data_IF_079464984870
#
_entry.id   IF_079464984870
#
_cell.length_a   1.000
_cell.length_b   1.000
_cell.length_c   1.000
_cell.angle_alpha   90.00
_cell.angle_beta   90.00
_cell.angle_gamma   90.00
#
_symmetry.space_group_name_H-M   'P 1'
#
loop_
_entity.id
_entity.type
_entity.pdbx_description
1 polymer ?
#
# COMPACT_ATOMS: atom_id res chain seq x y z
N UNK A 1 1.50 -9.34 5.34
CA UNK A 1 1.42 -9.56 4.06
C UNK A 1 1.46 -10.78 3.22
N UNK A 2 2.36 -11.96 4.01
CA UNK A 2 2.00 -13.65 3.16
C UNK A 2 0.63 -13.66 3.46
N UNK A 3 -0.49 -13.39 3.69
CA UNK A 3 -1.89 -13.49 4.05
C UNK A 3 -2.21 -12.80 2.54
N UNK A 4 -2.09 -11.80 2.67
CA UNK A 4 -2.53 -10.94 0.95
C UNK A 4 -2.00 -11.77 -0.30
N UNK A 5 -0.90 -11.98 -0.38
CA UNK A 5 -0.43 -12.35 -0.90
C UNK A 5 -0.70 -13.95 -1.44
N UNK A 6 -1.11 -14.91 -0.46
CA UNK A 6 -1.80 -15.93 -0.15
C UNK A 6 -3.57 -15.98 -0.99
N UNK A 7 -3.86 -14.99 -0.74
CA UNK A 7 -5.37 -14.41 -1.50
C UNK A 7 -5.26 -14.42 -2.41
N UNK A 8 -4.23 -13.58 -2.74
CA UNK A 8 -4.42 -13.45 -4.38
C UNK A 8 -4.14 -14.38 -4.70
N UNK A 9 -2.97 -15.52 -4.68
CA UNK A 9 -2.39 -16.67 -5.19
C UNK A 9 -3.99 -17.45 -5.65
N UNK A 10 -4.64 -17.51 -4.45
CA UNK A 10 -5.90 -18.58 -4.52
C UNK A 10 -6.90 -17.92 -5.61
N UNK A 11 -7.16 -16.17 -5.03
CA UNK A 11 -8.10 -15.88 -6.01
C UNK A 11 -7.44 -15.68 -7.90
N UNK A 12 -6.04 -15.68 -8.04
CA UNK A 12 -5.75 -16.19 -9.76
C UNK A 12 -5.92 -17.62 -9.86
N UNK A 13 -5.68 -18.53 -8.97
CA UNK A 13 -5.87 -19.98 -9.44
C UNK A 13 -7.45 -20.46 -9.61
N UNK A 14 -8.37 -19.70 -8.63
CA UNK A 14 -9.99 -19.82 -9.03
C UNK A 14 -9.83 -19.01 -10.13
N UNK A 15 -9.47 -18.34 -11.00
CA UNK A 15 -10.16 -16.83 -11.73
C UNK A 15 -9.30 -18.18 -13.46
N UNK A 16 -8.56 -18.38 -13.32
CA UNK A 16 -7.52 -19.11 -14.22
C UNK A 16 -7.95 -20.11 -14.12
N UNK A 17 -8.76 -20.84 -13.43
CA UNK A 17 -8.68 -22.46 -13.37
C UNK A 17 -6.84 -23.09 -13.27
N UNK A 18 -5.95 -22.87 -13.08
CA UNK A 18 -4.92 -23.14 -13.21
C UNK A 18 -4.33 -23.18 -11.72
N UNK A 19 -4.61 -24.43 -11.36
CA UNK A 19 -4.27 -25.00 -9.89
C UNK A 19 -2.75 -24.92 -9.21
N UNK A 20 -2.05 -24.55 -10.18
CA UNK A 20 -0.80 -24.50 -10.00
C UNK A 20 0.27 -24.04 -10.07
N UNK A 21 -0.87 -22.48 -10.39
CA UNK A 21 -0.53 -20.85 -10.21
C UNK A 21 0.12 -20.72 -9.23
N UNK A 22 1.39 -20.05 -9.20
CA UNK A 22 2.05 -19.68 -8.00
C UNK A 22 2.85 -17.98 -8.24
N UNK A 23 2.20 -17.25 -7.58
CA UNK A 23 2.75 -15.71 -7.27
C UNK A 23 4.23 -15.69 -7.40
N UNK A 24 5.30 -16.69 -7.14
CA UNK A 24 6.84 -16.25 -7.49
C UNK A 24 7.16 -17.11 -8.49
N UNK A 25 6.70 -17.12 -9.30
CA UNK A 25 6.99 -17.44 -10.59
C UNK A 25 6.68 -16.77 -11.37
N UNK A 26 5.98 -15.36 -11.54
CA UNK A 26 5.78 -14.13 -11.66
C UNK A 26 6.58 -13.28 -11.00
N UNK A 27 6.94 -12.40 -12.29
CA UNK A 27 7.60 -11.08 -11.67
C UNK A 27 7.07 -10.45 -11.46
N UNK A 28 6.39 -10.33 -10.22
CA UNK A 28 5.03 -9.21 -10.01
C UNK A 28 5.34 -8.38 -8.77
N UNK A 29 4.54 -7.34 -9.15
CA UNK A 29 4.81 -6.78 -7.60
C UNK A 29 3.74 -6.05 -7.42
N UNK A 30 2.94 -6.18 -6.42
CA UNK A 30 1.93 -5.78 -5.37
C UNK A 30 2.45 -4.13 -4.93
N UNK A 31 1.16 -3.34 -5.92
CA UNK A 31 1.39 -1.96 -5.77
C UNK A 31 0.46 -1.93 -4.12
N UNK A 32 0.84 -0.89 -3.55
CA UNK A 32 -0.06 -0.74 -2.42
C UNK A 32 -0.07 0.57 -2.74
N UNK A 33 -1.34 1.02 -2.60
CA UNK A 33 -1.92 2.71 -2.51
C UNK A 33 -2.78 3.09 -1.07
N UNK A 34 -2.04 4.26 -0.25
CA UNK A 34 -2.60 4.62 0.59
C UNK A 34 -2.87 5.74 1.10
N UNK A 35 -3.95 6.23 1.62
CA UNK A 35 -3.99 7.41 2.28
C UNK A 35 -4.05 7.36 3.76
N UNK A 36 -3.25 8.13 4.18
CA UNK A 36 -3.16 8.34 5.72
C UNK A 36 -3.01 9.58 6.69
N UNK A 37 -3.68 9.70 7.32
CA UNK A 37 -3.85 10.89 8.28
C UNK A 37 -3.70 10.76 9.49
N UNK A 38 -2.53 11.76 9.70
CA UNK A 38 -1.65 11.66 11.32
C UNK A 38 -1.80 12.94 11.80
N UNK A 39 -2.54 13.10 13.31
CA UNK A 39 -2.46 14.20 13.87
C UNK A 39 -1.16 14.39 14.84
N UNK A 40 -0.43 13.46 14.94
CA UNK A 40 0.90 13.85 15.96
C UNK A 40 1.63 12.49 15.48
N UNK A 41 2.91 13.46 14.26
CA UNK A 41 3.89 13.20 14.19
C UNK A 41 4.95 13.96 14.80
N UNK A 42 6.24 12.99 15.25
CA UNK A 42 7.20 13.50 16.07
C UNK A 42 8.28 14.96 14.82
N UNK A 43 7.38 15.15 14.26
CA UNK A 43 8.05 16.50 13.25
C UNK A 43 7.13 17.38 13.42
N UNK A 44 7.81 18.99 14.15
CA UNK A 44 7.04 20.26 14.03
C UNK A 44 6.97 20.45 13.05
N UNK A 45 5.36 21.29 12.95
CA UNK A 45 4.82 22.20 11.85
C UNK A 45 5.53 22.66 10.74
N UNK A 46 6.29 23.33 11.23
CA UNK A 46 7.48 24.18 10.43
C UNK A 46 8.25 23.07 9.43
N UNK A 47 8.21 22.15 9.53
CA UNK A 47 8.89 21.00 8.79
C UNK A 47 7.72 19.91 8.00
N UNK A 48 6.72 20.15 8.01
CA UNK A 48 5.54 19.75 7.01
C UNK A 48 5.45 20.67 6.22
N UNK A 49 5.27 20.10 4.77
CA UNK A 49 5.38 21.12 3.48
C UNK A 49 3.16 21.37 3.60
N UNK A 50 2.54 22.20 2.93
CA UNK A 50 1.31 22.81 3.02
C UNK A 50 0.69 21.42 2.37
N UNK A 51 1.43 20.86 1.28
CA UNK A 51 1.04 20.02 0.46
C UNK A 51 0.60 18.50 1.16
N UNK A 52 1.11 18.56 2.30
CA UNK A 52 1.00 17.70 3.37
C UNK A 52 0.21 17.87 4.34
N UNK A 53 -0.67 19.12 4.41
CA UNK A 53 -1.87 19.27 5.42
C UNK A 53 -3.06 18.96 4.62
N UNK A 54 -4.24 19.08 5.87
CA UNK A 54 -5.15 18.66 5.61
C UNK A 54 -5.70 20.50 5.31
N UNK A 55 -6.81 20.77 4.54
CA UNK A 55 -7.71 21.82 4.83
C UNK A 55 -7.40 22.53 6.24
N UNK A 56 -7.69 21.85 7.26
CA UNK A 56 -7.99 22.67 8.28
C UNK A 56 -6.78 22.32 8.88
N UNK A 57 -5.76 21.70 8.64
CA UNK A 57 -4.21 22.49 9.11
C UNK A 57 -3.74 21.46 10.08
N UNK A 58 -5.45 20.74 10.95
CA UNK A 58 -4.60 19.53 12.10
C UNK A 58 -4.15 18.81 11.96
N UNK A 59 -3.93 18.02 10.69
CA UNK A 59 -3.44 16.97 10.43
C UNK A 59 -2.64 16.48 9.09
N UNK A 60 -1.92 15.78 9.09
CA UNK A 60 -0.99 15.82 8.21
C UNK A 60 -1.30 14.29 7.30
N UNK A 61 -1.68 14.11 6.06
CA UNK A 61 -1.84 13.52 4.97
C UNK A 61 -0.65 13.16 4.12
N UNK A 62 -0.76 11.80 4.38
CA UNK A 62 0.59 11.20 2.70
C UNK A 62 -0.33 10.31 2.25
N UNK A 63 -0.16 10.29 0.60
CA UNK A 63 -0.44 9.78 0.11
C UNK A 63 0.42 8.92 -0.57
N UNK A 64 0.51 7.09 -0.24
CA UNK A 64 2.21 6.57 -0.14
C UNK A 64 1.48 5.38 -1.69
N UNK A 65 2.13 5.52 -2.33
CA UNK A 65 2.38 4.72 -3.32
C UNK A 65 3.72 3.39 -2.91
N UNK A 66 3.35 2.03 -2.19
CA UNK A 66 4.49 1.27 -2.17
C UNK A 66 4.30 0.05 -3.39
N UNK A 67 5.52 -0.12 -3.64
CA UNK A 67 5.56 -1.67 -4.76
C UNK A 67 6.43 -2.72 -3.58
N UNK A 68 5.83 -3.84 -3.44
CA UNK A 68 6.65 -4.77 -2.81
C UNK A 68 6.43 -6.48 -3.78
N UNK A 69 7.66 -6.29 -4.32
CA UNK A 69 7.96 -7.66 -4.74
C UNK A 69 7.41 -8.80 -4.07
N UNK A 70 7.01 -9.40 -4.84
CA UNK A 70 6.74 -10.88 -4.07
C UNK A 70 8.36 -12.02 -4.11
#
# INVERSE_FOLDING_TARGET
MKRIADLIQVNMRTSSGNKTFRLSECSTYMRIESSISIKYLFATKPFIPKEFRTEDGKRIKFDVILYKGY
#
